data_IF_320958362935
#
_entry.id   IF_320958362935
#
_cell.length_a   1.000
_cell.length_b   1.000
_cell.length_c   1.000
_cell.angle_alpha   90.00
_cell.angle_beta   90.00
_cell.angle_gamma   90.00
#
_symmetry.space_group_name_H-M   'P 1'
#
loop_
_entity.id
_entity.type
_entity.pdbx_description
1 polymer ?
#
# COMPACT_ATOMS: atom_id res chain seq x y z
N UNK A 1 -7.39 -5.21 11.69
CA UNK A 1 -5.97 -5.56 11.19
C UNK A 1 -6.02 -6.47 12.04
N UNK A 2 -5.98 -5.93 13.61
CA UNK A 2 -5.67 -7.00 14.73
C UNK A 2 -6.42 -8.26 14.59
N UNK A 3 -7.66 -8.05 13.94
CA UNK A 3 -8.68 -9.46 14.53
C UNK A 3 -8.04 -10.57 13.15
N UNK A 4 -7.33 -9.72 12.34
CA UNK A 4 -7.40 -10.62 10.92
C UNK A 4 -5.59 -10.88 11.18
N UNK A 5 -4.99 -10.34 12.33
CA UNK A 5 -3.66 -11.52 13.02
C UNK A 5 -3.80 -12.14 13.92
N UNK A 6 -4.78 -12.35 14.06
CA UNK A 6 -5.17 -13.58 15.42
C UNK A 6 -5.19 -13.04 16.57
N UNK A 7 -5.69 -11.56 16.57
CA UNK A 7 -6.08 -11.19 18.02
C UNK A 7 -7.80 -10.96 18.01
N UNK A 8 -8.15 -10.71 19.21
CA UNK A 8 -9.74 -10.82 19.28
C UNK A 8 -10.62 -10.14 18.63
N UNK A 9 -11.91 -10.47 18.49
CA UNK A 9 -12.54 -9.64 17.73
C UNK A 9 -13.68 -8.11 18.21
N UNK A 10 -13.00 -7.80 19.32
CA UNK A 10 -12.79 -6.73 19.95
C UNK A 10 -11.65 -6.33 20.90
N UNK A 11 -10.87 -6.01 19.71
CA UNK A 11 -9.31 -5.52 21.25
C UNK A 11 -9.21 -4.70 21.64
N UNK A 12 -8.45 -4.73 23.03
CA UNK A 12 -8.35 -3.74 23.99
C UNK A 12 -7.87 -2.30 23.29
N UNK A 13 -8.55 -1.22 23.67
CA UNK A 13 -8.43 0.17 23.39
C UNK A 13 -7.06 0.57 23.25
N UNK A 14 -6.16 0.03 24.91
CA UNK A 14 -5.11 0.42 24.66
C UNK A 14 -3.92 0.10 23.91
N UNK A 15 -3.69 -1.04 23.31
CA UNK A 15 -3.62 -1.87 22.40
C UNK A 15 -3.90 -1.41 20.43
N UNK A 16 -5.18 -1.05 20.66
CA UNK A 16 -5.39 0.16 19.38
C UNK A 16 -4.90 1.26 19.46
N UNK A 17 -4.70 2.14 20.17
CA UNK A 17 -3.96 3.52 20.28
C UNK A 17 -3.05 3.20 20.21
N UNK A 18 -2.04 2.25 20.87
CA UNK A 18 -0.21 1.96 20.98
C UNK A 18 0.00 1.70 19.13
N UNK A 19 -0.91 0.74 18.84
CA UNK A 19 -0.52 0.01 16.91
C UNK A 19 -0.53 1.33 16.29
N UNK A 20 -1.71 2.04 16.48
CA UNK A 20 -2.16 3.47 15.85
C UNK A 20 -0.52 4.24 16.15
N UNK A 21 -0.17 4.69 16.70
CA UNK A 21 1.11 5.31 17.09
C UNK A 21 2.09 4.52 16.28
N UNK A 22 2.54 3.37 16.17
CA UNK A 22 3.61 2.79 15.81
C UNK A 22 3.58 2.86 14.45
N UNK A 23 2.33 2.94 13.66
CA UNK A 23 1.79 2.75 12.49
C UNK A 23 2.32 4.11 11.74
N UNK A 24 1.94 5.30 12.58
CA UNK A 24 2.34 6.45 12.06
C UNK A 24 3.74 6.51 12.06
N UNK A 25 4.62 6.28 13.35
CA UNK A 25 5.65 6.42 13.20
C UNK A 25 6.86 5.34 12.20
N UNK A 26 5.90 4.63 11.88
CA UNK A 26 6.77 3.41 10.35
C UNK A 26 6.37 4.40 9.43
N UNK A 27 5.42 4.69 9.10
CA UNK A 27 5.10 5.33 7.94
C UNK A 27 6.05 6.72 7.61
N UNK A 28 5.70 7.75 8.45
CA UNK A 28 6.76 8.71 8.88
C UNK A 28 8.12 8.25 8.49
N UNK A 29 8.79 7.69 8.78
CA UNK A 29 10.27 7.00 8.55
C UNK A 29 10.29 6.75 6.91
N UNK A 30 9.33 5.69 6.77
CA UNK A 30 9.13 5.10 5.16
C UNK A 30 9.54 5.86 4.05
N UNK A 31 8.13 7.04 4.39
CA UNK A 31 8.24 8.18 3.48
C UNK A 31 9.71 9.42 3.96
N UNK A 32 9.86 9.83 4.33
CA UNK A 32 10.84 10.39 4.86
C UNK A 32 12.24 10.10 4.49
N UNK A 33 12.40 8.27 4.35
CA UNK A 33 13.47 7.57 3.83
C UNK A 33 13.63 7.68 2.33
N UNK A 34 12.07 7.92 1.71
CA UNK A 34 12.04 8.02 0.34
C UNK A 34 11.75 9.16 -0.39
N UNK A 35 11.81 10.44 0.60
CA UNK A 35 11.91 11.52 0.23
C UNK A 35 13.46 11.82 0.25
N UNK A 36 14.32 11.16 0.93
CA UNK A 36 15.90 11.67 0.97
C UNK A 36 16.11 11.26 -0.33
N UNK A 37 15.59 10.15 -1.12
CA UNK A 37 16.20 9.55 -2.35
C UNK A 37 15.35 10.52 -3.47
N UNK A 38 14.15 11.06 -3.60
CA UNK A 38 13.54 11.35 -4.53
C UNK A 38 14.21 12.75 -4.98
N UNK A 39 13.80 13.24 -6.20
CA UNK A 39 14.72 14.50 -6.79
C UNK A 39 13.57 15.72 -6.42
N UNK A 40 12.43 15.18 -6.27
CA UNK A 40 11.21 16.52 -6.36
C UNK A 40 10.07 15.80 -5.49
N UNK A 41 9.56 14.73 -5.92
CA UNK A 41 7.97 14.45 -5.61
C UNK A 41 8.23 12.71 -5.15
N UNK A 42 8.04 12.26 -4.12
CA UNK A 42 8.13 11.17 -3.74
C UNK A 42 7.34 10.16 -4.62
N UNK A 43 7.21 9.23 -5.52
CA UNK A 43 6.99 8.06 -6.47
C UNK A 43 7.15 7.05 -5.81
N UNK A 44 6.23 5.64 -6.74
CA UNK A 44 6.09 4.77 -6.20
C UNK A 44 7.75 3.52 -5.76
N UNK A 45 8.63 4.11 -7.12
CA UNK A 45 9.41 3.76 -7.51
C UNK A 45 10.71 3.80 -6.56
N UNK A 46 10.45 5.34 -5.94
CA UNK A 46 11.17 5.28 -4.29
C UNK A 46 10.77 4.54 -3.28
N UNK A 47 9.61 4.41 -3.06
CA UNK A 47 9.08 3.60 -2.10
C UNK A 47 9.23 2.09 -2.46
N UNK A 48 9.44 1.35 -3.41
CA UNK A 48 10.57 0.13 -4.06
C UNK A 48 11.79 0.15 -3.63
N UNK A 49 12.54 1.25 -3.78
CA UNK A 49 13.92 0.93 -3.77
C UNK A 49 14.01 0.92 -2.32
N UNK A 50 13.52 1.92 -0.96
CA UNK A 50 13.51 1.99 0.07
C UNK A 50 13.34 0.69 0.80
N UNK A 51 12.04 -0.33 0.03
CA UNK A 51 11.68 -1.87 0.34
C UNK A 51 12.41 -2.77 -0.11
N UNK A 52 13.63 -2.52 -0.89
CA UNK A 52 14.43 -3.59 -1.57
C UNK A 52 14.86 -4.55 -0.61
N UNK A 53 15.53 -4.61 0.45
CA UNK A 53 15.72 -5.21 1.28
C UNK A 53 15.11 -6.13 2.39
N UNK A 54 13.79 -5.83 1.83
CA UNK A 54 12.54 -6.66 2.93
C UNK A 54 11.86 -7.23 1.56
N UNK A 55 12.07 -8.85 1.43
CA UNK A 55 11.43 -8.97 -0.05
C UNK A 55 10.21 -9.50 -0.14
N UNK A 56 10.23 -9.64 1.24
CA UNK A 56 8.40 -10.10 1.54
C UNK A 56 7.27 -9.03 1.13
N UNK A 57 8.04 -7.85 1.57
CA UNK A 57 7.19 -6.47 1.47
C UNK A 57 7.77 -6.24 0.01
N UNK A 58 8.54 -6.21 -0.56
CA UNK A 58 8.71 -6.02 -2.10
C UNK A 58 7.57 -6.79 -3.02
N UNK A 59 8.01 -8.27 -2.81
CA UNK A 59 7.18 -8.77 -3.45
C UNK A 59 5.96 -8.81 -4.01
N UNK A 60 5.21 -8.59 -2.05
CA UNK A 60 3.56 -8.31 -2.22
C UNK A 60 3.09 -6.85 -2.38
N UNK A 61 4.12 -6.05 -2.46
CA UNK A 61 4.02 -4.39 -2.91
C UNK A 61 3.95 -4.71 -5.00
N UNK A 62 4.92 -5.14 -5.27
CA UNK A 62 4.30 -5.72 -6.71
C UNK A 62 3.30 -6.33 -7.17
N UNK A 63 3.04 -7.40 -6.36
CA UNK A 63 1.92 -8.29 -6.72
C UNK A 63 0.30 -7.15 -6.73
N UNK A 64 0.11 -6.24 -5.36
CA UNK A 64 -0.35 -5.06 -5.68
C UNK A 64 -0.49 -3.99 -6.61
N UNK A 65 0.64 -3.55 -7.24
CA UNK A 65 0.73 -3.52 -8.53
C UNK A 65 -0.28 -3.61 -9.42
N UNK A 66 0.34 -4.91 -9.38
CA UNK A 66 -0.20 -5.85 -10.55
C UNK A 66 -1.35 -5.86 -11.30
N UNK A 67 -2.38 -6.49 -9.46
CA UNK A 67 -3.61 -6.83 -9.64
C UNK A 67 -3.99 -5.51 -9.84
N UNK A 68 -3.75 -3.80 -9.54
CA UNK A 68 -4.39 -3.05 -9.77
C UNK A 68 -4.22 -2.66 -11.65
N UNK A 69 -3.61 -2.64 -11.54
CA UNK A 69 -3.50 -2.54 -13.10
C UNK A 69 -4.07 -3.12 -13.71
N UNK A 70 -4.42 -4.52 -13.74
CA UNK A 70 -5.39 -5.52 -14.13
C UNK A 70 -6.71 -4.96 -14.05
N UNK A 71 -7.25 -4.87 -12.94
CA UNK A 71 -8.80 -3.73 -12.65
C UNK A 71 -8.20 -3.05 -13.48
N UNK A 72 -7.45 -1.69 -13.70
CA UNK A 72 -8.04 -0.53 -14.08
C UNK A 72 -8.35 -0.86 -15.84
N UNK A 73 -7.29 -1.89 -16.36
CA UNK A 73 -7.57 -2.35 -17.33
C UNK A 73 -9.12 -2.78 -17.75
N UNK A 74 -9.51 -3.78 -16.91
CA UNK A 74 -10.67 -4.15 -16.80
C UNK A 74 -11.75 -3.30 -16.78
N UNK A 75 -12.18 -2.33 -15.98
CA UNK A 75 -12.57 -1.41 -16.00
C UNK A 75 -12.87 -0.68 -17.20
N UNK A 76 -11.71 -0.34 -17.93
CA UNK A 76 -11.32 0.62 -19.22
C UNK A 76 -12.59 0.22 -19.92
N UNK A 77 -12.22 -1.61 -20.23
CA UNK A 77 -12.97 -2.55 -21.29
C UNK A 77 -14.52 -2.05 -21.34
N UNK A 78 -14.78 -2.66 -20.04
CA UNK A 78 -16.23 -2.64 -19.81
C UNK A 78 -17.06 -1.07 -20.03
N UNK A 79 -16.58 0.46 -19.60
CA UNK A 79 -16.22 1.80 -19.88
C UNK A 79 -16.75 1.73 -21.54
N UNK A 80 -15.57 1.17 -22.70
CA UNK A 80 -15.76 1.44 -23.91
C UNK A 80 -16.99 0.60 -24.75
N UNK A 81 -17.26 -0.72 -24.04
CA UNK A 81 -18.03 -1.57 -24.60
C UNK A 81 -19.71 -0.81 -24.43
N UNK A 82 -19.71 -0.04 -23.03
CA UNK A 82 -20.96 0.14 -22.91
C UNK A 82 -21.06 1.97 -23.65
N UNK A 83 -19.69 2.36 -24.03
CA UNK A 83 -20.58 3.61 -25.19
C UNK A 83 -20.55 3.63 -26.43
N UNK A 84 -19.94 2.14 -26.94
CA UNK A 84 -20.38 1.52 -28.44
C UNK A 84 -22.38 0.82 -28.56
N UNK A 85 -22.52 0.84 -27.28
CA UNK A 85 -23.93 0.15 -27.40
C UNK A 85 -24.81 1.41 -27.36
N UNK A 86 -24.63 2.71 -27.01
CA UNK A 86 -25.47 4.00 -26.74
C UNK A 86 -25.41 4.89 -28.35
#
# INVERSE_FOLDING_TARGET
MLFGFGDSNNPRQDTVELVEELVIEYLTDTITAAARISQTRVRTDDLLHVLRHDEKKLARVEELLYMNEVLDRVRKAFDSDEESKA
#
